data_IF_540633700955
#
_entry.id   IF_540633700955
#
_cell.length_a   1.000
_cell.length_b   1.000
_cell.length_c   1.000
_cell.angle_alpha   90.00
_cell.angle_beta   90.00
_cell.angle_gamma   90.00
#
_symmetry.space_group_name_H-M   'P 1'
#
loop_
_entity.id
_entity.type
_entity.pdbx_description
1 polymer ?
#
# COMPACT_ATOMS: atom_id res chain seq x y z
N UNK A 1 -11.46 10.08 0.57
CA UNK A 1 -10.38 10.29 -0.15
C UNK A 1 -9.58 10.08 0.94
N UNK A 2 -8.41 9.03 0.57
CA UNK A 2 -7.39 8.47 1.67
C UNK A 2 -6.02 8.23 0.21
N UNK A 3 -4.85 9.34 0.10
CA UNK A 3 -3.92 8.96 -0.26
C UNK A 3 -2.42 8.95 0.60
N UNK A 4 -2.30 8.96 1.71
CA UNK A 4 -1.46 9.65 2.66
C UNK A 4 -0.33 8.21 2.59
N UNK A 5 -0.87 7.15 2.27
CA UNK A 5 -0.03 5.62 2.29
C UNK A 5 -0.75 4.60 1.18
N UNK A 6 -0.15 3.90 0.79
CA UNK A 6 -0.36 2.89 0.24
C UNK A 6 -1.04 1.38 0.53
N UNK A 7 -1.93 0.90 0.28
CA UNK A 7 -2.33 -1.11 0.96
C UNK A 7 -1.03 -1.89 0.84
N UNK A 8 -0.57 -1.85 -0.31
CA UNK A 8 0.98 -2.75 -0.84
C UNK A 8 2.03 -1.96 -0.40
N UNK A 9 2.74 -2.55 0.91
CA UNK A 9 4.05 -1.77 0.73
C UNK A 9 5.00 -1.52 -0.31
N UNK A 10 5.23 -1.95 -1.22
CA UNK A 10 5.70 -1.99 -2.47
C UNK A 10 5.45 -0.38 -3.03
N UNK A 11 4.32 -0.09 -2.87
CA UNK A 11 3.93 1.26 -3.78
C UNK A 11 3.89 2.31 -2.36
N UNK A 12 4.89 1.98 -1.50
CA UNK A 12 5.02 3.16 -0.50
C UNK A 12 6.39 4.02 -0.80
N UNK A 13 6.94 4.53 -1.71
CA UNK A 13 7.90 5.08 -2.47
C UNK A 13 7.80 6.37 -2.50
N UNK A 14 9.31 6.92 -2.76
CA UNK A 14 9.30 8.14 -2.72
C UNK A 14 9.08 9.07 -1.50
N UNK A 15 7.90 10.07 -1.40
CA UNK A 15 7.47 11.21 -0.57
C UNK A 15 6.53 10.07 1.10
N UNK A 16 6.15 8.46 0.28
CA UNK A 16 5.40 8.14 1.27
C UNK A 16 6.32 7.03 1.86
N UNK A 17 7.51 6.96 1.73
CA UNK A 17 8.73 6.21 2.48
C UNK A 17 9.00 5.88 3.68
N UNK A 18 8.52 7.60 3.84
CA UNK A 18 8.24 7.62 5.59
C UNK A 18 7.30 6.78 6.13
N UNK A 19 6.30 5.88 5.81
CA UNK A 19 5.36 5.07 6.21
C UNK A 19 6.45 3.52 6.09
N UNK A 20 7.48 2.75 5.22
CA UNK A 20 7.78 2.12 5.65
C UNK A 20 9.23 2.70 6.52
N UNK A 21 9.50 3.88 6.79
CA UNK A 21 10.32 3.65 7.98
C UNK A 21 10.27 4.15 9.05
N UNK A 22 8.84 4.38 9.45
CA UNK A 22 7.91 4.36 10.93
C UNK A 22 7.83 2.84 11.01
N UNK A 23 7.17 2.35 9.85
CA UNK A 23 6.73 0.50 10.61
C UNK A 23 8.06 0.30 10.90
N UNK A 24 8.72 0.07 10.10
CA UNK A 24 10.75 -0.50 10.99
C UNK A 24 10.99 0.34 11.66
N UNK A 25 11.11 1.48 12.64
CA UNK A 25 11.20 2.42 13.48
C UNK A 25 10.50 1.59 14.62
N UNK A 26 8.74 1.23 14.42
CA UNK A 26 7.96 0.77 15.53
C UNK A 26 8.21 -0.90 15.86
N UNK A 27 8.82 -1.45 14.68
CA UNK A 27 8.80 -2.97 15.21
C UNK A 27 10.79 -3.07 15.94
N UNK A 28 11.27 -2.25 15.18
CA UNK A 28 12.69 -2.23 15.69
C UNK A 28 12.94 -1.69 17.79
N UNK A 29 11.73 -0.75 17.65
CA UNK A 29 11.21 -0.28 19.06
C UNK A 29 10.85 -1.44 20.26
N UNK A 30 10.23 -2.35 19.65
CA UNK A 30 9.23 -3.55 20.25
C UNK A 30 10.88 -5.02 19.98
N UNK A 31 11.81 -4.75 19.47
CA UNK A 31 12.68 -6.02 18.71
C UNK A 31 13.64 -5.12 18.92
N UNK A 32 14.85 -4.55 20.34
CA UNK A 32 15.61 -4.19 19.68
C UNK A 32 17.32 -4.65 19.05
N UNK A 33 16.75 -6.36 19.43
CA UNK A 33 18.40 -7.25 19.16
C UNK A 33 17.80 -7.95 17.85
N UNK A 34 17.21 -7.22 17.43
CA UNK A 34 16.63 -8.42 15.94
C UNK A 34 17.39 -7.80 14.68
N UNK A 35 17.74 -8.36 14.01
CA UNK A 35 18.75 -7.91 12.49
C UNK A 35 17.49 -6.99 11.38
N UNK A 36 18.07 -5.89 11.12
CA UNK A 36 17.12 -5.35 9.83
C UNK A 36 16.53 -6.23 8.61
N UNK A 37 16.40 -7.45 8.61
CA UNK A 37 15.81 -8.30 7.33
C UNK A 37 14.63 -8.72 8.30
N UNK A 38 15.06 -9.01 9.55
CA UNK A 38 13.54 -9.41 10.31
C UNK A 38 12.70 -8.38 10.14
N UNK A 39 13.53 -7.31 11.08
CA UNK A 39 12.60 -5.88 11.24
C UNK A 39 12.10 -5.53 9.89
N UNK A 40 11.93 -5.45 8.40
CA UNK A 40 10.99 -5.33 7.25
C UNK A 40 10.50 -6.35 7.40
N UNK A 41 10.61 -7.81 7.30
CA UNK A 41 9.74 -8.59 7.06
C UNK A 41 8.73 -8.62 8.15
N UNK A 42 9.02 -8.16 8.97
CA UNK A 42 7.57 -8.23 10.16
C UNK A 42 7.17 -6.81 9.73
N UNK A 43 7.53 -5.64 9.86
CA UNK A 43 7.22 -4.39 9.57
C UNK A 43 6.16 -4.30 8.13
N UNK A 44 6.59 -4.80 7.17
CA UNK A 44 6.01 -5.08 5.90
C UNK A 44 4.61 -5.84 6.27
N UNK A 45 4.59 -6.90 6.85
CA UNK A 45 3.46 -7.84 7.17
C UNK A 45 2.56 -7.19 8.20
N UNK A 46 2.87 -6.50 9.21
CA UNK A 46 2.23 -5.82 10.10
C UNK A 46 1.87 -4.66 9.45
N UNK A 47 2.33 -3.31 8.80
CA UNK A 47 1.69 -2.82 7.79
C UNK A 47 0.41 -2.93 6.55
N UNK A 48 0.79 -4.08 5.80
CA UNK A 48 -0.24 -4.34 5.05
C UNK A 48 -1.26 -5.11 5.61
N UNK A 49 -1.13 -5.70 6.54
CA UNK A 49 -2.35 -6.84 7.20
C UNK A 49 -3.29 -5.13 7.98
N UNK A 50 -2.49 -4.43 8.23
CA UNK A 50 -3.19 -3.10 9.35
C UNK A 50 -3.86 -2.43 8.44
N UNK A 51 -3.61 -2.15 7.06
CA UNK A 51 -3.55 -1.36 5.93
C UNK A 51 -4.71 -1.94 5.08
N UNK A 52 -4.72 -3.10 5.02
CA UNK A 52 -6.19 -3.77 4.55
C UNK A 52 -6.93 -3.99 5.51
N UNK A 53 -6.86 -4.08 7.19
CA UNK A 53 -7.99 -4.29 7.98
C UNK A 53 -8.63 -2.96 8.00
N UNK A 54 -7.76 -1.56 8.11
CA UNK A 54 -8.19 -0.70 8.14
C UNK A 54 -9.57 -0.21 6.79
N UNK A 55 -8.71 -0.06 5.12
CA UNK A 55 -9.12 0.13 4.22
C UNK A 55 -10.94 -0.39 3.83
N UNK A 56 -10.79 -2.35 4.39
CA UNK A 56 -11.61 -3.07 4.11
C UNK A 56 -12.95 -2.97 5.33
N UNK A 57 -12.70 -2.68 6.43
CA UNK A 57 -13.49 -2.52 7.26
C UNK A 57 -14.15 -1.05 7.36
N UNK A 58 -13.34 -0.26 6.76
CA UNK A 58 -14.28 1.05 5.95
C UNK A 58 -15.13 1.23 4.86
N UNK A 59 -14.74 0.93 4.12
CA UNK A 59 -15.25 0.40 3.22
C UNK A 59 -16.67 -0.14 3.80
N UNK A 60 -16.33 -1.92 4.56
CA UNK A 60 -17.71 -2.26 4.80
C UNK A 60 -18.58 -1.69 5.67
N UNK A 61 -18.22 -0.70 6.63
CA UNK A 61 -19.07 0.12 7.61
C UNK A 61 -19.81 0.85 6.37
N UNK A 62 -19.38 1.38 5.38
CA UNK A 62 -20.06 2.16 4.16
C UNK A 62 -21.07 1.80 3.83
N UNK A 63 -20.81 0.40 3.06
CA UNK A 63 -21.71 -0.68 2.51
C UNK A 63 -22.65 -0.63 4.04
N UNK A 64 -22.39 -1.19 5.06
CA UNK A 64 -23.34 -1.75 5.97
C UNK A 64 -24.68 -0.65 6.67
N UNK A 65 -23.80 1.01 6.15
CA UNK A 65 -24.75 2.12 6.99
C UNK A 65 -25.86 2.74 5.69
N UNK A 66 -24.77 2.50 4.65
CA UNK A 66 -25.49 2.93 3.00
C UNK A 66 -25.53 2.35 2.12
N UNK A 67 -26.21 0.96 2.04
CA UNK A 67 -25.83 -0.14 1.32
C UNK A 67 -26.94 -0.31 -0.55
N UNK A 68 -26.81 1.36 -0.61
CA UNK A 68 -27.08 1.67 -1.97
C UNK A 68 -26.15 2.87 -2.61
N UNK A 69 -25.06 2.78 -1.63
CA UNK A 69 -23.93 3.63 -1.92
C UNK A 69 -23.08 3.04 -2.73
N UNK A 70 -22.15 4.14 -3.81
CA UNK A 70 -21.28 3.38 -4.64
C UNK A 70 -20.43 3.90 -4.01
N UNK A 71 -19.36 2.84 -3.34
CA UNK A 71 -18.49 2.78 -2.37
C UNK A 71 -16.86 2.18 -2.71
N UNK A 72 -16.32 3.13 -3.13
CA UNK A 72 -14.84 2.60 -3.53
C UNK A 72 -13.83 3.90 -3.23
N UNK A 73 -12.58 3.27 -3.11
CA UNK A 73 -11.37 4.57 -3.15
C UNK A 73 -10.81 5.42 -4.14
N UNK A 74 -11.04 6.69 -4.32
CA UNK A 74 -10.24 7.23 -5.14
C UNK A 74 -8.60 6.90 -5.67
N UNK A 75 -8.50 6.78 -6.91
CA UNK A 75 -7.11 6.29 -7.11
C UNK A 75 -6.45 4.93 -7.03
N UNK A 76 -8.02 4.03 -7.25
CA UNK A 76 -7.62 2.47 -7.11
C UNK A 76 -8.31 1.83 -8.06
N UNK A 77 -7.60 0.61 -8.89
CA UNK A 77 -6.32 0.65 -9.11
C UNK A 77 -5.45 1.81 -9.44
N UNK A 78 -4.23 1.49 -9.00
CA UNK A 78 -3.17 2.27 -10.21
C UNK A 78 -2.54 1.24 -10.93
N UNK A 79 -2.31 2.10 -12.32
CA UNK A 79 -1.06 1.26 -12.99
C UNK A 79 0.41 1.45 -13.37
N UNK A 80 0.54 2.83 -12.74
CA UNK A 80 1.91 3.71 -12.80
C UNK A 80 2.45 3.26 -13.68
N UNK A 81 1.82 3.57 -14.63
CA UNK A 81 2.35 3.79 -16.30
C UNK A 81 3.01 5.25 -16.65
N UNK A 82 3.52 5.70 -15.53
CA UNK A 82 4.45 7.26 -15.45
C UNK A 82 5.50 7.34 -16.47
N UNK A 83 5.75 6.41 -17.73
CA UNK A 83 7.44 6.64 -17.92
C UNK A 83 7.31 7.35 -19.47
N UNK A 84 6.42 8.11 -19.36
CA UNK A 84 5.80 8.90 -20.67
C UNK A 84 7.41 9.62 -21.30
N UNK A 85 8.63 9.58 -21.06
CA UNK A 85 9.73 9.78 -21.54
C UNK A 85 10.05 8.37 -22.03
N UNK A 86 9.83 7.69 -22.25
CA UNK A 86 10.32 6.23 -22.42
C UNK A 86 10.06 5.77 -24.08
N UNK A 87 11.02 5.33 -24.81
CA UNK A 87 10.64 5.51 -26.57
C UNK A 87 10.29 4.29 -26.66
N UNK A 88 10.14 3.09 -25.98
CA UNK A 88 9.17 1.98 -26.18
C UNK A 88 7.77 2.22 -25.15
N UNK A 89 7.59 3.45 -24.77
CA UNK A 89 6.05 3.75 -24.26
C UNK A 89 4.84 2.86 -24.72
N UNK A 90 4.34 2.09 -24.23
CA UNK A 90 3.18 0.95 -24.72
C UNK A 90 1.62 1.50 -23.59
N UNK A 91 2.15 2.58 -22.85
CA UNK A 91 1.04 2.44 -21.49
C UNK A 91 0.72 1.29 -20.62
N UNK A 92 1.61 0.47 -20.98
CA UNK A 92 1.11 -0.86 -20.64
C UNK A 92 1.85 -0.55 -18.77
N UNK A 93 1.20 -1.21 -17.43
CA UNK A 93 1.21 -0.99 -16.12
C UNK A 93 2.58 -1.73 -16.49
N UNK A 94 3.76 -1.26 -15.48
CA UNK A 94 5.36 -1.84 -15.44
C UNK A 94 4.86 -3.44 -14.61
N UNK A 95 5.89 -4.09 -15.10
CA UNK A 95 6.13 -5.47 -14.86
C UNK A 95 5.60 -5.55 -12.73
N UNK A 96 4.88 -6.18 -12.48
CA UNK A 96 4.75 -6.74 -11.18
C UNK A 96 4.10 -5.81 -10.58
N UNK A 97 3.58 -4.90 -11.24
CA UNK A 97 2.05 -4.17 -11.15
C UNK A 97 0.94 -4.30 -10.52
N UNK A 98 0.81 -5.19 -12.02
CA UNK A 98 -0.47 -6.19 -11.70
C UNK A 98 -0.43 -7.02 -10.76
N UNK A 99 0.66 -7.50 -10.51
CA UNK A 99 0.23 -8.81 -9.39
C UNK A 99 0.54 -8.25 -8.20
N UNK A 100 0.42 -7.11 -7.91
CA UNK A 100 0.78 -6.40 -6.76
C UNK A 100 -1.02 -5.94 -6.68
N UNK A 101 -1.42 -5.35 -7.46
CA UNK A 101 -3.18 -5.23 -7.69
C UNK A 101 -3.70 -6.28 -7.63
N UNK A 102 -3.77 -7.66 -7.84
CA UNK A 102 -3.71 -9.11 -7.47
C UNK A 102 -3.96 -9.30 -6.32
N UNK A 103 -3.03 -8.69 -5.28
CA UNK A 103 -2.91 -9.29 -3.84
C UNK A 103 -3.80 -8.13 -2.93
#
# INVERSE_FOLDING_TARGET
>A
DWEAWRPRWAFNWDAKDIYRQRSRALVQKQHPDWPAPWVEAAAQDQFQEAAQTWMAGTLKLGQTLRPHGLWGFYGFPDCYNYDFQSSNYTGQCPPGVSAQNDQ
#
